data_IF_832201425891
#
_entry.id   IF_832201425891
#
_cell.length_a   1.000
_cell.length_b   1.000
_cell.length_c   1.000
_cell.angle_alpha   90.00
_cell.angle_beta   90.00
_cell.angle_gamma   90.00
#
_symmetry.space_group_name_H-M   'P 1'
#
loop_
_entity.id
_entity.type
_entity.pdbx_description
1 polymer ?
#
# COMPACT_ATOMS: atom_id res chain seq x y z
N UNK A 1 23.93 -8.20 4.93
CA UNK A 1 22.43 -7.81 4.56
C UNK A 1 21.70 -9.14 4.25
N UNK A 2 20.43 -9.12 5.53
CA UNK A 2 18.82 -10.23 5.00
C UNK A 2 18.08 -9.38 4.05
N UNK A 3 17.83 -9.78 2.93
CA UNK A 3 16.02 -9.05 2.58
C UNK A 3 15.21 -9.70 3.37
N UNK A 4 14.31 -8.41 4.47
CA UNK A 4 13.09 -9.10 5.31
C UNK A 4 12.59 -10.10 4.36
N UNK A 5 12.37 -11.17 4.91
CA UNK A 5 11.41 -12.60 3.83
C UNK A 5 10.22 -12.49 4.52
N UNK A 6 9.01 -11.71 4.18
CA UNK A 6 7.49 -12.04 4.90
C UNK A 6 7.69 -13.30 5.41
N UNK A 7 6.83 -13.51 6.33
CA UNK A 7 6.73 -14.58 6.81
C UNK A 7 5.58 -14.92 6.17
N UNK A 8 5.60 -16.55 5.72
CA UNK A 8 4.54 -17.48 5.08
C UNK A 8 3.52 -17.90 6.12
N UNK A 9 3.14 -16.98 7.24
CA UNK A 9 1.85 -17.79 8.18
C UNK A 9 0.87 -17.53 7.47
N UNK A 10 0.13 -18.37 7.36
CA UNK A 10 -1.56 -18.48 6.93
C UNK A 10 -2.01 -17.38 7.51
N UNK A 11 -2.54 -16.12 6.53
CA UNK A 11 -3.14 -15.31 7.06
C UNK A 11 -4.32 -15.45 8.05
N UNK A 12 -4.34 -14.32 9.25
CA UNK A 12 -5.73 -14.77 9.82
C UNK A 12 -6.28 -13.21 8.86
N UNK A 13 -7.74 -14.09 8.78
CA UNK A 13 -8.53 -13.87 7.31
C UNK A 13 -8.49 -12.39 7.51
N UNK A 14 -8.52 -11.75 6.46
CA UNK A 14 -8.61 -10.71 5.83
C UNK A 14 -10.03 -10.61 5.03
N UNK A 15 -11.09 -10.37 5.54
CA UNK A 15 -12.34 -10.22 5.08
C UNK A 15 -12.38 -10.14 3.95
N UNK A 16 -13.28 -11.42 2.97
CA UNK A 16 -13.10 -11.70 1.76
C UNK A 16 -13.17 -11.22 0.67
N UNK A 17 -13.86 -9.52 0.72
CA UNK A 17 -14.05 -8.44 -0.06
C UNK A 17 -13.71 -7.87 -0.15
N UNK A 18 -12.12 -7.54 0.71
CA UNK A 18 -11.41 -6.12 0.83
C UNK A 18 -9.99 -6.18 -0.03
N UNK A 19 -10.04 -7.62 -0.32
CA UNK A 19 -8.18 -7.95 -1.21
C UNK A 19 -8.44 -7.29 -2.62
N UNK A 20 -10.16 -7.60 -3.67
CA UNK A 20 -10.23 -7.20 -4.72
C UNK A 20 -10.10 -6.11 -4.75
N UNK A 21 -9.87 -4.79 -3.79
CA UNK A 21 -10.07 -3.13 -3.54
C UNK A 21 -7.99 -3.41 -4.20
N UNK A 22 -7.27 -4.11 -3.41
CA UNK A 22 -6.21 -3.98 -2.88
C UNK A 22 -5.27 -4.40 -4.22
N UNK A 23 -6.15 -5.12 -5.08
CA UNK A 23 -5.22 -6.04 -6.07
C UNK A 23 -5.43 -5.10 -7.66
N UNK A 24 -6.52 -4.55 -7.42
CA UNK A 24 -6.55 -3.03 -8.54
C UNK A 24 -5.67 -2.22 -8.20
N UNK A 25 -4.80 -1.94 -7.11
CA UNK A 25 -3.52 -0.63 -6.76
C UNK A 25 -2.50 -0.71 -7.68
N UNK A 26 -2.05 -2.09 -7.93
CA UNK A 26 -1.20 -2.25 -9.12
C UNK A 26 -1.22 -1.34 -10.26
N UNK A 27 -2.19 -1.55 -11.07
CA UNK A 27 -2.56 -0.58 -11.99
C UNK A 27 -2.82 0.68 -11.79
N UNK A 28 -2.87 1.34 -10.52
CA UNK A 28 -2.55 2.71 -10.16
C UNK A 28 -1.57 2.90 -10.07
N UNK A 29 -0.54 2.14 -9.39
CA UNK A 29 1.25 2.33 -9.26
C UNK A 29 1.40 2.75 -10.98
N UNK A 30 1.35 1.61 -11.61
CA UNK A 30 1.71 1.29 -13.13
C UNK A 30 1.31 2.57 -13.78
N UNK A 31 0.34 3.29 -13.76
CA UNK A 31 -0.12 4.19 -14.60
C UNK A 31 0.44 5.59 -13.60
N UNK A 32 0.55 6.02 -12.37
CA UNK A 32 1.47 6.93 -11.89
C UNK A 32 3.13 7.06 -11.98
N UNK A 33 3.64 5.78 -12.18
CA UNK A 33 4.88 5.36 -13.09
C UNK A 33 4.93 5.98 -14.01
N UNK A 34 4.38 5.58 -15.40
CA UNK A 34 4.39 6.03 -16.31
C UNK A 34 3.64 7.65 -16.71
N UNK A 35 3.20 7.85 -15.76
CA UNK A 35 2.98 9.79 -16.11
C UNK A 35 4.05 10.44 -15.33
N UNK A 36 5.22 10.13 -14.27
CA UNK A 36 6.14 10.47 -13.51
C UNK A 36 7.18 10.26 -14.88
N UNK A 37 7.36 9.61 -15.26
CA UNK A 37 8.54 8.96 -16.25
C UNK A 37 8.39 10.01 -17.49
N UNK A 38 7.06 10.57 -17.55
CA UNK A 38 7.13 11.51 -18.58
C UNK A 38 7.37 12.82 -18.46
N UNK A 39 7.75 13.40 -16.75
CA UNK A 39 7.83 14.40 -16.21
C UNK A 39 6.70 15.25 -15.55
N UNK A 40 5.62 14.69 -15.44
CA UNK A 40 4.64 14.77 -15.43
C UNK A 40 3.81 14.33 -14.15
N UNK A 41 3.20 15.38 -13.31
CA UNK A 41 2.81 15.69 -11.83
C UNK A 41 1.61 14.44 -11.83
N UNK A 42 1.42 13.62 -11.32
CA UNK A 42 0.73 12.33 -11.01
C UNK A 42 -0.51 13.17 -10.30
N UNK A 43 -1.84 13.28 -10.48
CA UNK A 43 -2.65 13.94 -9.35
C UNK A 43 -3.77 12.32 -9.71
N UNK A 44 -3.91 12.24 -8.50
CA UNK A 44 -5.20 10.86 -8.78
C UNK A 44 -6.28 11.15 -7.83
N UNK A 45 -7.35 10.93 -8.63
CA UNK A 45 -8.80 10.98 -7.73
C UNK A 45 -9.35 9.45 -7.45
N UNK A 46 -9.02 9.44 -6.36
CA UNK A 46 -9.70 7.98 -5.50
C UNK A 46 -10.88 8.13 -5.32
N UNK A 47 -11.13 7.10 -5.11
CA UNK A 47 -12.62 7.04 -3.88
C UNK A 47 -12.65 6.58 -2.50
N UNK A 48 -11.59 5.69 -1.98
CA UNK A 48 -11.47 5.48 -0.91
C UNK A 48 -10.09 6.11 -1.00
N UNK A 49 -9.22 5.87 0.37
CA UNK A 49 -7.78 6.30 0.51
C UNK A 49 -7.06 4.96 0.37
N UNK A 50 -7.31 3.66 -0.23
CA UNK A 50 -6.64 2.90 -0.81
C UNK A 50 -5.83 2.90 -2.03
N UNK A 51 -6.60 3.91 -2.30
CA UNK A 51 -5.71 4.09 -3.91
C UNK A 51 -4.09 4.85 -3.78
N UNK A 52 -3.87 5.79 -2.23
CA UNK A 52 -2.50 5.51 -1.99
C UNK A 52 -1.73 4.69 -2.14
N UNK A 53 -1.94 3.61 -2.18
CA UNK A 53 -0.57 2.01 -1.96
C UNK A 53 -0.51 2.33 -3.14
N UNK A 54 -0.92 2.68 -4.44
CA UNK A 54 -0.67 2.81 -5.84
C UNK A 54 0.43 3.49 -5.93
N UNK A 55 -0.15 5.05 -5.83
CA UNK A 55 0.34 6.48 -6.06
C UNK A 55 1.67 6.95 -4.79
N UNK A 56 1.71 6.14 -3.83
CA UNK A 56 2.67 6.00 -2.85
C UNK A 56 3.61 5.18 -3.37
N UNK A 57 3.36 3.93 -3.82
CA UNK A 57 4.40 3.12 -4.51
C UNK A 57 4.98 3.57 -5.55
N UNK A 58 4.44 4.23 -6.61
CA UNK A 58 4.90 4.61 -7.96
C UNK A 58 6.11 5.80 -7.38
N UNK A 59 5.61 6.48 -6.39
CA UNK A 59 6.12 7.56 -6.04
C UNK A 59 7.83 7.45 -5.25
N UNK A 60 7.79 6.87 -4.20
CA UNK A 60 9.20 6.40 -3.59
C UNK A 60 9.92 5.00 -4.59
N UNK A 61 9.26 4.05 -5.86
CA UNK A 61 10.10 3.62 -6.14
C UNK A 61 10.84 4.61 -7.76
N UNK A 62 10.37 5.85 -8.09
CA UNK A 62 10.82 6.78 -8.74
C UNK A 62 11.58 7.86 -8.20
N UNK A 63 11.95 7.86 -7.10
CA UNK A 63 12.68 9.05 -6.66
C UNK A 63 13.04 8.56 -5.11
N UNK A 64 14.29 8.77 -4.84
CA UNK A 64 15.32 8.34 -3.44
C UNK A 64 14.49 8.69 -2.07
N UNK A 65 14.35 10.50 -2.70
CA UNK A 65 14.06 10.88 -1.40
C UNK A 65 12.87 11.40 -1.07
N UNK A 66 11.91 10.79 -0.87
CA UNK A 66 10.57 11.11 -0.65
C UNK A 66 9.83 11.35 0.66
N UNK A 67 9.38 12.26 1.13
CA UNK A 67 8.55 12.51 2.51
C UNK A 67 6.79 12.21 1.64
N UNK A 68 5.86 11.79 2.70
CA UNK A 68 4.64 11.86 2.60
C UNK A 68 3.67 12.36 3.64
N UNK A 69 3.00 13.56 3.14
CA UNK A 69 2.36 14.25 4.08
C UNK A 69 0.48 13.69 4.17
N UNK A 70 0.64 13.41 5.21
CA UNK A 70 -0.64 12.47 5.25
C UNK A 70 -1.84 13.41 6.32
N UNK A 71 -2.69 13.87 5.49
CA UNK A 71 -3.67 14.63 5.98
C UNK A 71 -5.18 14.16 6.05
N UNK A 72 -5.24 13.47 7.19
CA UNK A 72 -6.68 12.75 7.33
C UNK A 72 -7.08 12.66 8.87
N UNK A 73 -8.28 12.84 9.21
CA UNK A 73 -8.97 12.60 10.48
C UNK A 73 -8.57 11.20 11.09
N UNK A 74 -7.81 10.24 10.23
CA UNK A 74 -7.37 9.11 10.44
C UNK A 74 -5.96 8.68 10.46
N UNK A 75 -5.13 8.00 11.12
CA UNK A 75 -3.84 7.85 10.39
C UNK A 75 -3.57 7.18 9.48
N UNK A 76 -4.60 5.80 9.23
CA UNK A 76 -4.62 4.79 7.92
C UNK A 76 -3.74 3.83 8.49
N UNK A 77 -3.28 3.52 9.64
CA UNK A 77 -2.40 2.74 10.13
C UNK A 77 -2.63 1.11 10.68
N UNK A 78 -3.84 1.14 10.85
CA UNK A 78 -4.36 -0.33 11.22
C UNK A 78 -3.84 -1.51 10.09
N UNK A 79 -3.22 -2.49 11.14
CA UNK A 79 -2.71 -4.21 10.34
C UNK A 79 -4.23 -4.60 10.43
N UNK A 80 -4.04 -5.79 9.29
CA UNK A 80 -5.03 -6.65 9.54
C UNK A 80 -5.48 -7.37 10.94
N UNK A 81 -4.44 -7.69 11.51
CA UNK A 81 -4.98 -7.96 13.30
C UNK A 81 -5.59 -6.81 14.08
N UNK A 82 -5.39 -5.36 14.07
CA UNK A 82 -5.74 -4.43 14.80
C UNK A 82 -7.29 -3.60 14.34
N UNK A 83 -8.05 -3.95 13.32
CA UNK A 83 -8.66 -3.34 12.28
C UNK A 83 -9.85 -3.81 12.72
N UNK A 84 -10.61 -3.37 13.55
CA UNK A 84 -11.98 -2.85 13.81
C UNK A 84 -13.06 -3.48 12.92
N UNK A 85 -13.12 -3.21 11.36
CA UNK A 85 -13.88 -3.42 10.51
C UNK A 85 -13.49 -4.06 9.24
N UNK A 86 -11.81 -4.63 9.50
CA UNK A 86 -11.37 -5.55 8.06
C UNK A 86 -11.67 -4.46 6.67
N UNK A 87 -11.51 -3.30 6.99
CA UNK A 87 -11.57 -2.54 5.68
C UNK A 87 -10.31 -1.78 5.36
N UNK A 88 -9.58 -2.06 4.22
CA UNK A 88 -8.53 -2.12 3.46
C UNK A 88 -8.42 -0.10 3.21
N UNK A 89 -9.12 0.43 3.36
CA UNK A 89 -8.91 2.31 3.49
C UNK A 89 -8.71 2.62 4.23
N UNK A 90 -8.42 1.82 5.69
CA UNK A 90 -8.07 2.20 6.91
C UNK A 90 -6.68 1.58 7.55
N UNK A 91 -6.02 0.95 6.72
CA UNK A 91 -4.74 0.57 6.69
C UNK A 91 -3.46 0.80 5.53
N UNK A 92 -3.46 1.54 4.64
CA UNK A 92 -2.35 1.93 3.55
C UNK A 92 -1.60 2.42 4.01
N UNK A 93 -1.22 3.21 4.91
CA UNK A 93 0.12 3.72 6.07
C UNK A 93 0.67 1.94 6.41
N UNK A 94 -0.04 1.71 6.82
CA UNK A 94 0.23 0.41 7.56
C UNK A 94 1.39 -0.95 6.52
N UNK A 95 0.67 -0.93 4.70
CA UNK A 95 1.23 -1.42 3.90
C UNK A 95 2.54 -0.51 3.23
N UNK A 96 2.33 0.49 3.39
CA UNK A 96 3.86 1.49 3.21
C UNK A 96 4.78 1.64 3.72
N UNK A 97 4.14 1.76 4.82
CA UNK A 97 5.55 1.47 5.36
C UNK A 97 6.58 0.67 6.50
N UNK A 98 7.68 0.61 5.89
CA UNK A 98 8.88 -0.55 5.99
C UNK A 98 8.62 -1.51 7.69
N UNK A 99 8.66 -0.26 8.97
CA UNK A 99 8.40 -0.82 10.21
C UNK A 99 7.30 -1.74 10.33
N UNK A 100 6.33 -1.67 9.60
CA UNK A 100 5.00 -2.41 10.06
C UNK A 100 5.15 -3.56 9.24
N UNK A 101 5.78 -3.92 8.25
CA UNK A 101 5.58 -4.75 6.92
C UNK A 101 5.80 -6.33 7.65
N UNK A 102 6.34 -6.79 8.78
CA UNK A 102 6.34 -7.93 9.58
C UNK A 102 4.72 -7.55 10.22
N UNK A 103 4.19 -6.99 10.00
CA UNK A 103 2.30 -7.01 10.51
C UNK A 103 1.49 -7.52 9.35
N UNK A 104 2.03 -7.93 8.03
CA UNK A 104 1.02 -8.09 7.23
C UNK A 104 1.11 -9.39 6.67
N UNK A 105 0.78 -10.24 6.51
CA UNK A 105 0.32 -11.39 5.61
C UNK A 105 1.01 -11.76 4.82
N UNK A 106 1.60 -12.76 3.82
CA UNK A 106 1.97 -13.03 2.56
C UNK A 106 0.43 -12.29 1.49
N UNK A 107 0.30 -11.33 1.09
CA UNK A 107 -0.73 -11.22 -0.34
C UNK A 107 -0.64 -11.98 -1.47
N UNK A 108 -0.91 -12.77 -2.17
CA UNK A 108 -1.31 -13.10 -3.11
C UNK A 108 -1.41 -12.17 -4.30
N UNK A 109 -0.54 -12.31 -5.20
CA UNK A 109 -0.41 -10.68 -5.94
C UNK A 109 0.32 -9.51 -5.77
N UNK A 110 0.50 -9.33 -4.92
CA UNK A 110 0.82 -7.95 -4.45
C UNK A 110 2.38 -8.00 -4.23
N UNK A 111 3.08 -8.63 -5.08
CA UNK A 111 4.39 -9.02 -4.94
C UNK A 111 5.07 -7.59 -5.89
N UNK A 112 4.09 -6.50 -5.90
CA UNK A 112 4.82 -5.45 -6.50
C UNK A 112 5.02 -4.46 -5.48
N UNK A 113 3.72 -4.57 -4.21
CA UNK A 113 4.41 -3.34 -3.24
C UNK A 113 5.46 -3.75 -2.52
N UNK A 114 6.36 -2.87 -1.92
CA UNK A 114 7.28 -3.52 -1.31
C UNK A 114 7.56 -1.88 -0.50
N UNK A 115 7.22 -2.04 0.70
CA UNK A 115 7.15 -1.00 1.57
C UNK A 115 8.73 -0.63 1.83
N UNK A 116 8.85 0.52 1.85
CA UNK A 116 9.99 1.70 1.99
C UNK A 116 10.69 1.99 3.11
#
# INVERSE_FOLDING_TARGET
MARGRIKRDPAPVVCGNHLSCLYSRCQVSQLARRIQSEGRICLALGGDHSVTIGTVDATVNAHEDVAVIWVDAHADLNTPATSPSGSAHGMPVALLAKDLADYWPYLPGMDWQVPK
#
